data_IF_251861599912
#
_entry.id   IF_251861599912
#
_cell.length_a   1.000
_cell.length_b   1.000
_cell.length_c   1.000
_cell.angle_alpha   90.00
_cell.angle_beta   90.00
_cell.angle_gamma   90.00
#
_symmetry.space_group_name_H-M   'P 1'
#
loop_
_entity.id
_entity.type
_entity.pdbx_description
1 polymer ?
#
# COMPACT_ATOMS: atom_id res chain seq x y z
N UNK A 1 18.75 8.11 -7.47
CA UNK A 1 18.58 7.07 -8.68
C UNK A 1 17.25 7.90 -9.47
N UNK A 2 17.51 8.35 -10.75
CA UNK A 2 16.52 9.01 -11.71
C UNK A 2 15.13 8.26 -11.79
N UNK A 3 13.96 9.12 -11.64
CA UNK A 3 12.65 8.53 -12.49
C UNK A 3 13.13 7.22 -13.05
N UNK A 4 13.53 8.14 -14.48
CA UNK A 4 13.24 6.47 -15.32
C UNK A 4 14.29 5.40 -15.37
N UNK A 5 14.85 4.98 -15.08
CA UNK A 5 16.16 4.44 -14.28
C UNK A 5 15.60 3.27 -13.09
N UNK A 6 14.57 4.13 -12.29
CA UNK A 6 13.44 3.64 -11.07
C UNK A 6 12.49 2.75 -12.03
N UNK A 7 11.58 3.12 -13.01
CA UNK A 7 10.68 2.84 -13.64
C UNK A 7 11.31 1.70 -14.89
N UNK A 8 12.32 1.85 -14.90
CA UNK A 8 13.05 0.83 -16.37
C UNK A 8 13.43 -0.41 -15.19
N UNK A 9 13.71 -0.42 -14.26
CA UNK A 9 13.94 -1.83 -13.16
C UNK A 9 12.32 -2.60 -12.83
N UNK A 10 11.32 -1.43 -12.04
CA UNK A 10 9.88 -1.92 -11.59
C UNK A 10 9.38 -2.39 -12.96
N UNK A 11 9.54 -1.67 -13.76
CA UNK A 11 8.45 -2.06 -14.84
C UNK A 11 7.04 -1.79 -15.32
N UNK A 12 6.35 -1.81 -16.00
CA UNK A 12 5.05 -1.35 -16.20
C UNK A 12 3.80 -2.23 -15.26
N UNK A 13 4.12 -3.43 -15.63
CA UNK A 13 3.57 -4.81 -14.88
C UNK A 13 3.67 -4.43 -13.03
N UNK A 14 4.21 -3.72 -12.51
CA UNK A 14 4.25 -3.11 -11.20
C UNK A 14 2.95 -2.69 -10.54
N UNK A 15 2.63 -3.30 -9.26
CA UNK A 15 1.57 -2.63 -8.77
C UNK A 15 1.67 -1.41 -8.83
N UNK A 16 0.67 0.03 -8.81
CA UNK A 16 0.58 1.12 -8.35
C UNK A 16 1.78 1.98 -7.33
N UNK A 17 1.75 0.87 -6.62
CA UNK A 17 2.39 1.66 -5.05
C UNK A 17 3.69 1.23 -4.85
N UNK A 18 4.08 0.84 -5.97
CA UNK A 18 6.11 0.56 -6.35
C UNK A 18 6.26 1.43 -7.53
N UNK A 19 5.48 2.29 -8.07
CA UNK A 19 5.83 3.50 -9.54
C UNK A 19 6.57 4.83 -8.41
N UNK A 20 7.42 4.90 -9.23
CA UNK A 20 8.34 6.45 -8.48
C UNK A 20 7.48 7.34 -8.49
N UNK A 21 6.40 7.46 -9.02
CA UNK A 21 5.51 8.99 -8.93
C UNK A 21 4.64 8.48 -7.60
N UNK A 22 4.15 7.46 -7.17
CA UNK A 22 3.55 7.03 -6.42
C UNK A 22 4.13 7.43 -4.99
N UNK A 23 5.01 6.85 -5.10
CA UNK A 23 6.36 7.13 -4.04
C UNK A 23 6.63 8.80 -3.96
N UNK A 24 6.85 9.22 -4.80
CA UNK A 24 7.15 10.38 -4.90
C UNK A 24 6.06 11.47 -4.35
N UNK A 25 4.97 11.19 -4.41
CA UNK A 25 3.80 11.89 -4.03
C UNK A 25 3.29 11.42 -2.62
N UNK A 26 3.73 10.33 -1.41
CA UNK A 26 3.59 10.15 -0.93
C UNK A 26 5.07 11.13 0.45
N UNK A 27 6.36 10.87 -0.38
CA UNK A 27 7.56 11.49 0.46
C UNK A 27 7.04 12.92 0.14
N UNK A 28 7.01 13.83 -1.04
CA UNK A 28 6.53 15.28 -1.48
C UNK A 28 6.00 15.79 -0.16
N UNK A 29 4.65 15.27 -0.13
CA UNK A 29 3.13 15.70 0.60
C UNK A 29 3.11 15.60 1.79
N UNK A 30 4.33 15.03 2.85
CA UNK A 30 4.52 14.95 3.72
C UNK A 30 4.04 13.78 4.50
N UNK A 31 3.66 13.02 3.43
CA UNK A 31 2.80 11.76 4.49
C UNK A 31 3.73 10.65 4.74
N UNK A 32 4.70 10.38 4.22
CA UNK A 32 5.96 9.55 4.51
C UNK A 32 7.25 9.96 4.81
N UNK A 33 7.33 10.84 5.98
CA UNK A 33 8.65 11.74 6.17
C UNK A 33 9.02 10.93 7.54
N UNK A 34 10.46 11.21 7.95
CA UNK A 34 11.22 11.00 9.50
C UNK A 34 9.80 11.23 10.64
N UNK A 35 9.49 12.18 10.40
CA UNK A 35 8.66 13.10 11.44
C UNK A 35 7.59 12.02 11.67
N UNK A 36 6.75 11.12 11.02
CA UNK A 36 6.03 10.32 10.96
C UNK A 36 6.30 9.12 10.68
N UNK A 37 7.62 8.54 11.37
CA UNK A 37 8.48 7.18 11.44
C UNK A 37 8.65 6.78 10.29
N UNK A 38 8.48 7.53 9.13
CA UNK A 38 8.98 6.64 7.58
C UNK A 38 10.14 7.85 6.90
N UNK A 39 11.61 7.01 6.86
CA UNK A 39 12.66 7.35 6.56
C UNK A 39 12.90 6.64 4.90
N UNK A 40 12.56 7.32 3.49
CA UNK A 40 12.69 6.65 2.63
C UNK A 40 14.30 5.79 2.54
N UNK A 41 14.52 5.07 2.19
CA UNK A 41 16.14 4.48 2.24
C UNK A 41 16.79 3.27 1.18
N UNK A 42 16.15 4.12 -0.26
CA UNK A 42 15.99 2.87 -0.89
C UNK A 42 17.42 2.47 -1.87
N UNK A 43 17.44 0.95 -1.29
CA UNK A 43 18.63 0.41 -1.73
C UNK A 43 19.22 -0.35 -3.54
N UNK A 44 19.95 0.36 -4.37
CA UNK A 44 20.33 0.24 -5.56
C UNK A 44 21.86 -0.83 -5.95
N UNK A 45 21.37 -1.82 -6.58
CA UNK A 45 22.85 -2.17 -7.13
C UNK A 45 23.05 -1.92 -8.53
N UNK A 46 24.42 -1.38 -8.90
CA UNK A 46 24.83 -0.88 -10.30
C UNK A 46 25.92 -1.73 -10.55
N UNK A 47 26.09 -1.81 -11.88
CA UNK A 47 27.17 -2.49 -12.97
C UNK A 47 27.31 -1.04 -13.82
N UNK A 48 28.62 -0.40 -13.36
CA UNK A 48 29.25 0.66 -13.66
C UNK A 48 27.78 1.75 -13.19
N UNK A 49 27.48 2.53 -14.85
CA UNK A 49 26.52 3.60 -14.63
C UNK A 49 24.85 2.88 -14.68
N UNK A 50 24.98 1.28 -14.64
CA UNK A 50 23.71 0.94 -15.03
C UNK A 50 23.25 0.49 -13.59
N UNK A 51 22.02 0.92 -13.18
CA UNK A 51 21.03 0.28 -12.15
C UNK A 51 20.67 -1.28 -12.71
N UNK A 52 21.07 -2.37 -11.94
CA UNK A 52 20.55 -3.60 -12.55
C UNK A 52 19.85 -4.37 -10.92
N UNK A 53 19.46 -3.62 -10.24
CA UNK A 53 18.40 -3.76 -9.54
C UNK A 53 18.06 -3.23 -7.90
N UNK A 54 16.54 -3.14 -7.40
CA UNK A 54 16.32 -2.08 -6.71
C UNK A 54 15.84 -2.64 -5.68
N UNK A 55 16.05 -2.33 -4.17
CA UNK A 55 15.06 -2.33 -2.73
C UNK A 55 14.42 -1.29 -2.45
N UNK A 56 13.30 -0.89 -2.32
CA UNK A 56 12.42 0.31 -2.06
C UNK A 56 12.48 -0.56 -0.54
N UNK A 57 12.89 0.63 0.57
CA UNK A 57 12.96 0.04 1.39
C UNK A 57 12.96 1.93 2.23
N UNK A 58 12.62 1.94 3.88
CA UNK A 58 12.24 2.06 4.41
C UNK A 58 12.80 2.41 5.93
N UNK A 59 13.67 3.11 6.60
CA UNK A 59 13.68 3.29 8.03
C UNK A 59 12.63 3.68 8.45
N UNK A 60 12.41 2.45 9.79
CA UNK A 60 11.28 3.27 10.52
C UNK A 60 11.14 3.05 12.08
N UNK A 61 10.50 4.26 12.32
CA UNK A 61 10.74 4.83 13.85
C UNK A 61 9.56 3.39 14.81
N UNK A 62 8.54 3.42 14.20
CA UNK A 62 7.48 2.92 14.87
C UNK A 62 6.86 1.94 14.27
N UNK A 63 5.85 1.23 14.46
CA UNK A 63 5.04 -0.19 13.66
C UNK A 63 3.79 0.91 13.04
N UNK A 64 3.59 2.17 13.30
CA UNK A 64 2.28 2.93 12.86
C UNK A 64 2.81 2.68 11.09
N UNK A 65 1.36 2.78 10.70
CA UNK A 65 1.63 2.41 9.09
C UNK A 65 1.60 1.25 8.46
N UNK A 66 2.35 0.12 9.70
CA UNK A 66 2.64 -0.84 8.69
C UNK A 66 1.36 -2.04 8.56
N UNK A 67 -0.24 -1.90 9.61
CA UNK A 67 -0.80 -2.50 9.40
C UNK A 67 -0.33 -3.92 9.52
N UNK A 68 0.67 -3.79 10.56
CA UNK A 68 1.21 -5.65 11.00
C UNK A 68 1.39 -4.79 12.73
N UNK A 69 1.00 -5.66 13.29
CA UNK A 69 0.79 -6.02 14.99
C UNK A 69 1.96 -7.02 15.30
N UNK A 70 3.29 -6.00 15.34
CA UNK A 70 4.54 -6.82 15.75
C UNK A 70 4.88 -6.55 17.36
N UNK A 71 4.10 -5.55 18.04
CA UNK A 71 4.25 -4.95 19.25
C UNK A 71 4.80 -6.38 20.29
N UNK A 72 4.55 -7.52 20.01
CA UNK A 72 5.56 -8.79 20.87
C UNK A 72 6.96 -8.70 20.31
N UNK A 73 7.14 -8.46 19.08
CA UNK A 73 8.65 -8.17 19.19
C UNK A 73 9.25 -7.31 19.50
N UNK A 74 9.11 -6.05 19.31
CA UNK A 74 9.00 -4.96 20.18
C UNK A 74 9.54 -5.15 21.42
N UNK A 75 8.27 -5.45 22.46
CA UNK A 75 8.70 -5.65 23.96
C UNK A 75 9.03 -6.92 23.98
N UNK A 76 9.74 -8.06 23.26
CA UNK A 76 10.89 -9.20 23.72
C UNK A 76 12.35 -8.33 23.40
N UNK A 77 12.22 -7.63 22.24
CA UNK A 77 13.69 -7.26 22.20
C UNK A 77 13.84 -5.96 23.44
N UNK A 78 12.85 -5.20 23.96
CA UNK A 78 13.02 -4.46 25.27
C UNK A 78 13.39 -5.23 26.75
N UNK A 79 12.69 -6.00 26.43
CA UNK A 79 12.77 -7.27 27.50
C UNK A 79 14.48 -7.71 27.64
N UNK A 80 14.88 -7.83 26.48
CA UNK A 80 16.61 -8.27 26.05
C UNK A 80 17.40 -7.31 26.59
N UNK A 81 16.99 -5.75 26.15
CA UNK A 81 17.94 -4.80 26.11
C UNK A 81 18.65 -4.29 25.02
N UNK A 82 17.12 -4.31 23.69
CA UNK A 82 17.88 -4.23 23.13
C UNK A 82 16.77 -3.39 22.30
N UNK A 83 17.59 -2.43 20.98
CA UNK A 83 16.35 -1.28 20.62
C UNK A 83 15.73 -1.73 19.28
N UNK A 84 14.37 -2.05 19.27
CA UNK A 84 14.15 -2.85 18.21
C UNK A 84 13.49 -1.44 17.07
N UNK A 85 13.54 -0.44 17.75
CA UNK A 85 13.57 0.70 16.56
C UNK A 85 14.86 1.71 16.66
N UNK A 86 15.15 2.51 15.15
CA UNK A 86 14.46 2.20 14.40
C UNK A 86 14.44 0.29 13.59
N UNK A 87 14.00 0.38 12.87
CA UNK A 87 14.15 -0.92 12.17
C UNK A 87 14.25 -0.69 10.38
N UNK A 88 14.49 -1.37 9.61
CA UNK A 88 14.53 -1.22 8.16
C UNK A 88 13.39 -2.03 8.21
N UNK A 89 12.40 -1.84 6.79
CA UNK A 89 11.47 -2.25 6.87
C UNK A 89 11.23 -2.14 4.76
N UNK A 90 11.20 -3.21 4.39
CA UNK A 90 10.21 -3.02 3.03
C UNK A 90 8.99 -3.82 2.79
N UNK A 91 8.18 -2.70 2.24
CA UNK A 91 7.02 -2.72 2.01
C UNK A 91 6.60 -1.48 1.38
N UNK A 92 4.97 -1.29 0.94
CA UNK A 92 4.84 0.52 0.22
C UNK A 92 3.85 0.79 0.95
N UNK A 93 4.37 2.20 1.69
CA UNK A 93 4.33 2.52 2.85
C UNK A 93 2.82 2.68 2.97
N UNK A 94 2.26 2.97 4.50
CA UNK A 94 0.67 3.31 4.88
C UNK A 94 -0.35 2.49 3.54
N UNK A 95 0.22 1.16 3.05
CA UNK A 95 -0.55 0.47 2.30
C UNK A 95 0.02 -1.06 2.43
N UNK A 96 -0.94 -2.02 2.81
CA UNK A 96 -0.76 -3.42 2.81
C UNK A 96 -1.08 -3.94 1.91
N UNK A 97 -0.42 -3.92 0.86
CA UNK A 97 -0.71 -4.76 -0.53
C UNK A 97 0.03 -5.77 -0.61
N UNK A 98 -0.41 -7.06 -0.70
CA UNK A 98 0.81 -7.86 -1.63
C UNK A 98 1.46 -7.50 -2.32
N UNK A 99 2.76 -8.28 -2.63
CA UNK A 99 3.67 -7.82 -3.71
C UNK A 99 4.91 -7.46 -3.69
N UNK A 100 5.42 -6.89 -2.51
CA UNK A 100 6.73 -6.36 -2.07
C UNK A 100 7.84 -7.61 -2.60
N UNK A 101 8.67 -7.04 -3.32
CA UNK A 101 9.84 -7.34 -3.81
C UNK A 101 10.51 -7.00 -4.73
N UNK A 102 12.23 -7.08 -4.63
CA UNK A 102 13.11 -6.51 -5.40
C UNK A 102 12.87 -6.90 -6.57
N UNK A 103 13.45 -5.42 -7.12
CA UNK A 103 12.99 -5.07 -8.28
C UNK A 103 14.25 -5.35 -9.32
N UNK A 104 14.32 -6.11 -10.03
CA UNK A 104 15.65 -6.82 -10.95
C UNK A 104 15.64 -6.08 -12.58
N UNK A 105 16.54 -6.14 -12.77
CA UNK A 105 16.53 -5.82 -14.67
C UNK A 105 16.37 -7.00 -15.48
N UNK A 106 15.81 -6.79 -16.74
CA UNK A 106 15.31 -8.04 -17.49
C UNK A 106 16.49 -8.95 -17.78
N UNK A 107 16.74 -9.79 -17.62
CA UNK A 107 17.94 -10.98 -18.40
C UNK A 107 18.89 -10.92 -17.47
N UNK A 108 18.89 -10.30 -15.87
CA UNK A 108 19.78 -10.70 -14.57
C UNK A 108 19.35 -11.44 -13.81
N UNK A 109 20.22 -12.38 -13.30
CA UNK A 109 19.71 -13.32 -12.35
C UNK A 109 18.96 -12.89 -11.03
N UNK A 110 17.50 -12.88 -10.93
CA UNK A 110 17.03 -12.16 -9.86
C UNK A 110 17.53 -13.35 -8.43
N UNK A 111 17.37 -14.53 -8.36
CA UNK A 111 18.03 -14.81 -7.28
C UNK A 111 19.73 -15.10 -6.85
N UNK A 112 20.90 -14.59 -7.50
CA UNK A 112 21.59 -14.05 -7.36
C UNK A 112 21.92 -12.66 -6.69
N UNK A 113 20.90 -11.59 -7.55
CA UNK A 113 20.78 -9.97 -7.28
C UNK A 113 20.15 -9.90 -6.14
N UNK A 114 19.00 -10.77 -5.73
CA UNK A 114 18.22 -11.23 -4.53
C UNK A 114 19.31 -11.16 -2.85
N UNK A 115 20.13 -12.48 -3.59
CA UNK A 115 21.15 -12.48 -1.95
C UNK A 115 22.45 -11.51 -2.14
N UNK A 116 22.73 -10.92 -3.04
CA UNK A 116 23.55 -10.31 -2.57
C UNK A 116 23.11 -8.43 -2.50
N UNK A 117 21.72 -8.44 -2.53
CA UNK A 117 21.10 -6.82 -1.71
C UNK A 117 20.42 -7.78 -0.64
N UNK A 118 19.98 -8.66 0.07
CA UNK A 118 20.18 -9.13 1.16
C UNK A 118 21.38 -9.09 2.21
N UNK A 119 22.37 -9.36 2.00
CA UNK A 119 23.54 -9.39 2.19
C UNK A 119 24.11 -8.11 2.21
N UNK A 120 23.82 -7.08 1.34
CA UNK A 120 24.10 -5.60 1.34
C UNK A 120 23.01 -5.02 2.86
N UNK A 121 22.08 -5.14 2.57
CA UNK A 121 21.07 -4.96 3.67
C UNK A 121 21.46 -5.37 5.34
N UNK A 122 22.12 -6.36 5.44
CA UNK A 122 22.54 -7.19 6.66
C UNK A 122 23.79 -5.95 7.14
N UNK A 123 24.91 -5.86 5.88
CA UNK A 123 26.09 -5.57 6.21
C UNK A 123 25.55 -3.91 7.01
N UNK A 124 24.99 -3.32 6.03
CA UNK A 124 24.10 -1.80 6.38
C UNK A 124 23.26 -1.55 7.93
N UNK A 125 22.60 -2.92 7.80
CA UNK A 125 22.11 -3.27 9.49
C UNK A 125 22.99 -2.71 10.90
N UNK A 126 24.17 -4.10 10.37
CA UNK A 126 25.35 -3.98 11.65
C UNK A 126 25.93 -2.81 11.29
N UNK A 127 26.43 -2.28 10.53
CA UNK A 127 26.72 -1.09 10.81
C UNK A 127 26.02 0.28 11.47
N UNK A 128 24.84 0.03 11.08
CA UNK A 128 24.19 1.28 11.72
C UNK A 128 23.18 0.76 13.10
N UNK A 129 23.92 -0.70 13.69
CA UNK A 129 23.02 -1.15 14.91
C UNK A 129 21.37 -1.10 14.85
N UNK A 130 21.18 -0.87 13.60
CA UNK A 130 19.54 -1.47 13.34
C UNK A 130 19.22 -2.72 13.62
N UNK A 131 18.58 -3.33 14.53
CA UNK A 131 18.36 -4.43 14.94
C UNK A 131 17.70 -5.67 14.19
N UNK A 132 16.87 -5.17 13.29
CA UNK A 132 15.93 -5.92 12.11
C UNK A 132 15.69 -5.50 10.56
N UNK A 133 15.99 -6.03 10.22
CA UNK A 133 14.93 -6.02 8.28
C UNK A 133 13.87 -6.77 7.85
N UNK A 134 12.65 -6.19 7.97
CA UNK A 134 11.39 -6.55 7.89
C UNK A 134 10.87 -6.56 6.65
N UNK A 135 10.58 -7.56 5.74
CA UNK A 135 9.45 -7.49 5.03
C UNK A 135 7.82 -7.73 4.64
N UNK A 136 7.43 -6.76 4.84
CA UNK A 136 5.78 -7.11 4.73
C UNK A 136 5.11 -6.97 3.34
N UNK A 137 3.72 -7.94 3.15
CA UNK A 137 3.33 -8.36 2.27
C UNK A 137 3.89 -9.20 1.08
N UNK A 138 4.79 -9.70 1.18
CA UNK A 138 5.67 -9.97 0.76
C UNK A 138 4.96 -10.76 -0.96
N UNK A 139 5.46 -10.43 -1.74
CA UNK A 139 5.10 -11.27 -3.34
C UNK A 139 5.46 -13.19 -3.25
N UNK A 140 4.35 -13.86 -3.31
CA UNK A 140 4.49 -15.27 -3.34
C UNK A 140 5.70 -15.61 -4.39
N UNK A 141 6.04 -15.19 -5.26
CA UNK A 141 6.78 -15.49 -5.93
C UNK A 141 8.42 -15.39 -5.39
N UNK A 142 8.97 -14.33 -5.40
CA UNK A 142 9.86 -13.60 -4.02
C UNK A 142 10.02 -14.06 -3.04
N UNK A 143 9.15 -14.79 -2.19
CA UNK A 143 9.36 -15.17 -0.56
C UNK A 143 10.43 -16.60 -1.23
N UNK A 144 10.65 -17.28 -1.44
CA UNK A 144 11.36 -18.21 -1.84
C UNK A 144 12.92 -17.96 -2.11
N UNK A 145 13.09 -16.85 -3.18
CA UNK A 145 14.22 -16.38 -2.88
C UNK A 145 14.99 -15.81 -1.57
N UNK A 146 13.72 -14.68 -1.31
CA UNK A 146 14.09 -14.43 0.20
C UNK A 146 15.03 -15.24 1.10
N UNK A 147 13.96 -16.78 1.40
CA UNK A 147 14.19 -17.67 2.30
C UNK A 147 15.32 -18.19 2.10
N UNK A 148 15.82 -18.77 0.88
CA UNK A 148 16.97 -19.40 0.21
C UNK A 148 18.17 -18.39 0.34
N UNK A 149 18.24 -17.08 1.10
CA UNK A 149 19.10 -15.95 0.89
C UNK A 149 18.91 -15.89 2.51
N UNK A 150 18.47 -16.32 3.41
CA UNK A 150 18.60 -16.48 4.86
C UNK A 150 17.33 -15.79 5.62
N UNK A 151 16.14 -15.31 4.71
CA UNK A 151 15.08 -14.51 5.35
C UNK A 151 14.31 -15.50 5.89
N UNK A 152 13.80 -15.14 7.16
CA UNK A 152 13.05 -15.89 8.07
C UNK A 152 11.80 -15.89 7.44
N UNK A 153 10.64 -16.73 7.45
CA UNK A 153 9.38 -16.13 7.62
C UNK A 153 8.26 -16.50 8.51
N UNK A 154 7.60 -15.30 8.58
CA UNK A 154 6.26 -15.31 9.79
C UNK A 154 4.84 -14.79 8.53
N UNK A 155 3.88 -16.17 9.03
CA UNK A 155 2.90 -16.27 8.43
C UNK A 155 1.79 -15.19 9.19
N UNK A 156 1.45 -14.28 8.56
CA UNK A 156 -0.17 -12.91 8.85
C UNK A 156 -1.22 -13.88 8.09
N UNK A 157 -2.32 -13.81 8.64
CA UNK A 157 -3.43 -13.61 7.69
C UNK A 157 -3.91 -12.86 7.23
N UNK A 158 -4.70 -12.48 6.05
CA UNK A 158 -5.17 -11.85 5.34
C UNK A 158 -6.14 -12.66 4.28
N UNK A 159 -7.35 -11.29 4.29
CA UNK A 159 -8.30 -12.05 3.88
C UNK A 159 -8.15 -11.20 1.54
N UNK A 160 -8.29 -12.23 1.04
CA UNK A 160 -8.06 -11.86 -0.68
C UNK A 160 -10.11 -12.35 -0.69
N UNK A 161 -10.24 -11.27 -1.88
CA UNK A 161 -11.56 -11.69 -2.44
C UNK A 161 -11.34 -11.79 -3.71
N UNK A 162 -11.52 -13.23 -4.11
CA UNK A 162 -11.63 -12.80 -5.87
C UNK A 162 -12.86 -13.06 -6.51
N UNK A 163 -12.84 -13.01 -7.36
CA UNK A 163 -14.65 -12.69 -8.03
C UNK A 163 -14.31 -14.13 -8.47
N UNK A 164 -13.25 -15.25 -8.81
CA UNK A 164 -13.79 -16.27 -9.75
C UNK A 164 -14.34 -16.27 -10.88
N UNK A 165 -15.41 -17.01 -11.26
CA UNK A 165 -15.79 -16.79 -12.51
C UNK A 165 -17.63 -16.70 -12.26
N UNK A 166 -17.88 -15.43 -11.20
CA UNK A 166 -19.04 -14.77 -11.00
C UNK A 166 -19.39 -13.76 -11.69
N UNK A 167 -20.19 -13.59 -12.63
CA UNK A 167 -20.48 -12.69 -13.66
C UNK A 167 -21.80 -11.52 -13.17
N UNK A 168 -22.21 -12.16 -11.92
CA UNK A 168 -23.26 -11.38 -11.85
C UNK A 168 -23.20 -10.98 -9.85
N UNK A 169 -23.58 -10.02 -9.71
CA UNK A 169 -24.12 -10.07 -7.97
C UNK A 169 -24.71 -10.96 -7.34
N UNK A 170 -25.75 -11.74 -8.20
CA UNK A 170 -26.46 -12.93 -7.79
C UNK A 170 -25.18 -14.61 -7.55
N UNK A 171 -24.83 -14.42 -8.29
CA UNK A 171 -23.45 -15.20 -8.19
C UNK A 171 -22.61 -15.22 -6.83
N UNK A 172 -22.15 -13.99 -6.73
CA UNK A 172 -21.04 -13.39 -5.73
C UNK A 172 -22.00 -13.47 -4.49
N UNK A 173 -23.64 -13.48 -4.00
CA UNK A 173 -24.57 -14.04 -3.21
C UNK A 173 -24.05 -15.59 -2.80
N UNK A 174 -24.17 -16.36 -3.44
CA UNK A 174 -24.10 -17.90 -3.96
C UNK A 174 -22.96 -18.69 -2.92
N UNK A 175 -21.94 -17.35 -2.80
CA UNK A 175 -20.83 -18.17 -1.83
C UNK A 175 -21.28 -17.46 -0.08
N UNK A 176 -22.28 -16.90 0.07
CA UNK A 176 -22.79 -16.49 1.39
C UNK A 176 -24.05 -17.62 2.02
N UNK A 177 -23.78 -17.82 3.26
CA UNK A 177 -25.36 -18.15 3.74
C UNK A 177 -26.21 -17.46 3.64
N UNK A 178 -27.64 -18.27 3.83
CA UNK A 178 -29.06 -17.44 3.80
C UNK A 178 -29.16 -16.05 4.79
N UNK A 179 -28.41 -16.27 5.69
CA UNK A 179 -28.70 -14.46 6.83
C UNK A 179 -27.96 -14.34 6.22
N UNK A 180 -26.56 -14.29 5.90
CA UNK A 180 -25.63 -13.38 5.19
C UNK A 180 -26.15 -12.87 3.69
N UNK A 181 -26.54 -12.97 2.82
CA UNK A 181 -27.24 -13.10 1.88
C UNK A 181 -28.49 -11.83 2.14
N UNK A 182 -29.32 -12.35 3.26
CA UNK A 182 -30.21 -11.78 3.55
C UNK A 182 -30.04 -10.13 3.95
N UNK A 183 -28.88 -9.95 4.83
CA UNK A 183 -28.37 -9.03 5.65
C UNK A 183 -27.35 -8.22 4.42
N UNK A 184 -27.08 -8.60 3.54
CA UNK A 184 -26.00 -7.73 2.57
C UNK A 184 -27.46 -7.40 1.22
N UNK A 185 -28.01 -7.87 1.32
CA UNK A 185 -29.46 -6.74 -0.19
C UNK A 185 -30.48 -6.32 1.02
N UNK A 186 -30.46 -6.37 2.50
CA UNK A 186 -31.25 -5.61 3.38
C UNK A 186 -30.35 -4.43 3.21
N UNK A 187 -28.89 -4.38 3.35
CA UNK A 187 -28.15 -3.08 3.80
C UNK A 187 -28.20 -2.36 2.13
N UNK A 188 -28.07 -2.97 1.43
CA UNK A 188 -27.89 -2.47 -0.09
C UNK A 188 -29.38 -1.38 -0.48
N UNK A 189 -30.54 -2.02 -0.09
CA UNK A 189 -32.11 -1.76 -0.17
C UNK A 189 -32.08 -0.57 0.64
N UNK A 190 -31.16 -0.38 2.34
CA UNK A 190 -31.19 1.28 3.02
C UNK A 190 -30.61 1.77 2.58
N UNK A 191 -29.48 1.91 1.47
CA UNK A 191 -28.78 2.66 0.66
C UNK A 191 -29.69 3.38 -0.20
N UNK A 192 -30.21 2.51 -1.27
CA UNK A 192 -31.13 3.14 -1.78
C UNK A 192 -32.75 3.71 -1.25
N UNK A 193 -33.29 3.05 -0.78
CA UNK A 193 -34.15 4.19 0.59
C UNK A 193 -33.45 5.60 0.79
N UNK A 194 -32.89 5.37 1.41
CA UNK A 194 -32.12 6.83 1.90
C UNK A 194 -31.66 8.10 0.69
N UNK A 195 -32.02 7.45 -0.77
CA UNK A 195 -32.04 7.84 -1.79
C UNK A 195 -30.32 8.51 -2.13
N UNK A 196 -29.75 7.49 -1.50
CA UNK A 196 -28.31 7.35 -2.37
C UNK A 196 -27.78 6.28 -3.10
N UNK A 197 -27.21 7.00 -4.18
CA UNK A 197 -26.83 6.03 -5.17
C UNK A 197 -25.26 6.03 -5.09
N UNK A 198 -24.52 4.44 -5.83
CA UNK A 198 -23.15 4.96 -5.34
C UNK A 198 -22.46 4.71 -6.85
N UNK A 199 -21.67 5.31 -7.34
CA UNK A 199 -20.98 5.53 -8.59
C UNK A 199 -20.00 5.28 -8.70
N UNK A 200 -19.40 4.48 -9.09
CA UNK A 200 -17.89 4.44 -9.46
C UNK A 200 -17.25 5.46 -10.77
N UNK A 201 -16.36 6.42 -10.06
CA UNK A 201 -15.98 7.18 -10.99
C UNK A 201 -14.10 6.83 -11.10
N UNK A 202 -13.76 7.26 -12.37
CA UNK A 202 -12.44 6.61 -12.75
C UNK A 202 -11.97 7.22 -14.02
N UNK A 203 -10.46 7.49 -13.94
CA UNK A 203 -9.77 8.20 -14.65
C UNK A 203 -10.35 9.47 -14.84
N UNK A 204 -10.35 10.06 -16.63
CA UNK A 204 -10.88 10.96 -16.89
C UNK A 204 -12.19 11.58 -16.26
N UNK A 205 -12.90 11.04 -15.48
CA UNK A 205 -13.94 11.47 -14.72
C UNK A 205 -13.43 12.24 -13.29
N UNK A 206 -12.37 11.90 -12.75
CA UNK A 206 -11.53 12.37 -11.89
C UNK A 206 -10.99 13.67 -11.78
N UNK A 207 -11.12 15.20 -10.96
CA UNK A 207 -10.59 16.11 -10.70
C UNK A 207 -9.97 16.39 -9.88
N UNK A 208 -9.05 17.13 -9.77
CA UNK A 208 -8.72 18.07 -8.47
C UNK A 208 -9.77 17.92 -7.12
N UNK A 209 -10.73 18.49 -7.35
CA UNK A 209 -12.18 19.08 -6.58
C UNK A 209 -12.33 17.63 -6.04
N UNK A 210 -12.96 16.49 -6.94
CA UNK A 210 -12.99 15.21 -6.40
C UNK A 210 -11.80 15.08 -5.16
N UNK A 211 -11.07 14.88 -5.66
CA UNK A 211 -9.95 14.61 -4.72
C UNK A 211 -9.64 15.23 -3.39
N UNK A 212 -9.66 16.36 -3.73
CA UNK A 212 -9.52 17.13 -2.09
C UNK A 212 -10.98 16.97 -1.41
N UNK A 213 -12.31 16.89 -2.38
CA UNK A 213 -13.29 15.98 -1.45
C UNK A 213 -13.15 15.01 -0.50
N UNK A 214 -12.71 14.18 -1.41
CA UNK A 214 -12.05 12.79 -0.62
C UNK A 214 -11.24 12.45 0.49
N UNK A 215 -10.05 13.87 -0.01
CA UNK A 215 -9.26 14.34 1.37
C UNK A 215 -9.76 14.90 2.68
N UNK A 216 -10.65 15.34 2.39
CA UNK A 216 -11.49 15.81 3.59
C UNK A 216 -12.50 15.13 4.29
N UNK A 217 -13.30 14.32 3.22
CA UNK A 217 -13.66 12.90 3.88
C UNK A 217 -13.04 12.12 4.73
N UNK A 218 -11.75 11.77 4.49
CA UNK A 218 -10.69 10.91 4.89
C UNK A 218 -10.39 11.93 6.09
N UNK A 219 -10.19 13.08 6.31
CA UNK A 219 -9.55 13.75 7.61
C UNK A 219 -10.37 13.68 8.55
N UNK A 220 -11.76 13.85 8.30
CA UNK A 220 -13.25 14.02 9.06
C UNK A 220 -13.42 13.08 9.60
N UNK A 221 -13.13 11.03 8.74
CA UNK A 221 -13.17 10.22 9.48
C UNK A 221 -11.99 10.00 10.30
N UNK A 222 -11.04 10.23 9.95
CA UNK A 222 -9.71 10.18 11.11
C UNK A 222 -9.98 10.94 12.52
N UNK A 223 -10.65 12.10 12.11
CA UNK A 223 -11.05 12.88 13.32
C UNK A 223 -12.00 12.34 14.50
N UNK A 224 -12.84 11.62 13.89
CA UNK A 224 -13.56 10.92 14.94
C UNK A 224 -13.16 10.35 16.03
N UNK A 225 -11.68 9.94 15.48
CA UNK A 225 -11.23 8.89 16.49
C UNK A 225 -9.88 9.32 17.38
N UNK A 226 -9.65 10.57 17.46
CA UNK A 226 -8.64 11.91 17.93
C UNK A 226 -7.36 11.15 17.86
N UNK A 227 -6.77 11.18 18.75
CA UNK A 227 -5.05 10.46 18.57
C UNK A 227 -4.91 9.08 18.21
N UNK A 228 -5.95 8.40 17.92
CA UNK A 228 -5.91 7.22 17.66
C UNK A 228 -6.41 6.89 16.03
N UNK A 229 -6.73 8.08 15.39
CA UNK A 229 -7.16 8.66 14.10
C UNK A 229 -5.65 8.00 13.51
N UNK A 230 -5.84 7.07 12.24
CA UNK A 230 -4.72 6.51 11.28
C UNK A 230 -4.80 7.19 10.20
N UNK A 231 -4.55 8.84 10.51
CA UNK A 231 -4.60 9.95 9.54
C UNK A 231 -2.77 9.65 9.36
N UNK A 232 -2.93 9.08 8.00
CA UNK A 232 -1.19 8.96 7.53
C UNK A 232 -1.06 9.79 6.44
N UNK A 233 -2.27 10.23 5.39
CA UNK A 233 -1.85 11.19 3.97
C UNK A 233 -2.62 12.51 4.37
N UNK A 234 -1.51 13.27 3.73
CA UNK A 234 -1.66 14.50 3.88
C UNK A 234 -2.32 15.62 2.20
N UNK A 235 -2.86 16.26 2.36
CA UNK A 235 -3.56 16.54 1.35
C UNK A 235 -2.64 17.01 -0.27
N UNK A 236 -1.63 16.98 -0.04
CA UNK A 236 -0.65 17.57 -1.39
C UNK A 236 -0.67 15.62 -2.08
N UNK A 237 -0.48 14.82 -0.67
CA UNK A 237 -0.72 13.64 -2.03
C UNK A 237 -1.79 13.11 -3.05
N UNK A 238 -3.05 13.78 -2.14
CA UNK A 238 -4.44 13.30 -3.19
C UNK A 238 -4.38 14.46 -4.22
N UNK A 239 -3.91 16.01 -4.01
CA UNK A 239 -3.21 16.27 -5.12
C UNK A 239 -2.65 15.82 -6.03
N UNK A 240 -1.67 15.60 -5.83
CA UNK A 240 -0.45 14.56 -6.67
C UNK A 240 -1.18 13.34 -7.57
N UNK A 241 -2.03 12.90 -6.86
CA UNK A 241 -2.67 12.06 -7.62
C UNK A 241 -3.48 12.18 -8.73
N UNK A 242 -4.39 13.49 -8.63
CA UNK A 242 -5.24 13.74 -9.40
C UNK A 242 -4.71 14.20 -10.89
N UNK A 243 -3.35 14.50 -10.63
CA UNK A 243 -2.00 14.23 -11.63
C UNK A 243 -1.13 13.56 -12.38
N UNK A 244 -1.33 12.63 -11.69
CA UNK A 244 -0.37 11.87 -12.00
C UNK A 244 -1.14 10.27 -11.99
N UNK A 245 -1.89 9.85 -11.31
CA UNK A 245 -2.52 8.74 -11.01
C UNK A 245 -4.12 8.25 -11.45
N UNK A 246 -4.32 9.35 -12.17
CA UNK A 246 -5.85 8.93 -12.51
C UNK A 246 -6.60 7.81 -13.02
N UNK A 247 -5.64 7.24 -13.55
CA UNK A 247 -5.92 5.84 -14.46
C UNK A 247 -6.24 4.93 -13.38
N UNK A 248 -5.14 4.92 -12.41
CA UNK A 248 -4.96 3.85 -11.14
C UNK A 248 -5.77 3.95 -9.81
N UNK A 249 -7.29 5.05 -10.44
CA UNK A 249 -7.78 5.25 -8.88
C UNK A 249 -9.87 4.89 -9.50
N UNK A 250 -10.06 4.47 -8.43
CA UNK A 250 -11.50 4.81 -8.24
C UNK A 250 -11.98 5.17 -7.69
N UNK A 251 -12.98 5.97 -7.61
CA UNK A 251 -13.44 6.62 -6.33
C UNK A 251 -15.38 6.14 -6.60
N UNK A 252 -15.61 5.40 -5.27
CA UNK A 252 -16.96 5.01 -5.36
C UNK A 252 -17.49 6.38 -4.56
N UNK A 253 -18.35 7.33 -5.09
CA UNK A 253 -19.30 8.29 -4.81
C UNK A 253 -20.55 8.27 -4.49
N UNK A 254 -20.83 7.96 -3.41
CA UNK A 254 -21.93 8.10 -2.76
C UNK A 254 -22.63 9.36 -2.37
N UNK A 255 -23.91 9.24 -3.18
CA UNK A 255 -24.75 11.03 -3.38
C UNK A 255 -26.06 10.65 -3.88
N UNK A 256 -27.07 11.71 -3.76
CA UNK A 256 -28.03 11.75 -3.98
C UNK A 256 -28.44 12.59 -5.13
N UNK A 257 -27.83 12.71 -5.68
CA UNK A 257 -28.06 13.30 -7.60
C UNK A 257 -26.79 13.18 -8.40
N UNK A 258 -26.20 14.38 -8.42
CA UNK A 258 -24.34 14.55 -8.70
C UNK A 258 -23.88 13.36 -8.41
N UNK A 259 -22.97 12.62 -8.81
CA UNK A 259 -21.98 12.18 -8.74
C UNK A 259 -20.71 12.80 -8.15
N UNK A 260 -20.45 14.50 -8.42
CA UNK A 260 -19.70 15.06 -8.37
C UNK A 260 -19.75 15.55 -6.79
N UNK A 261 -21.53 15.91 -6.40
CA UNK A 261 -21.38 16.29 -5.11
C UNK A 261 -21.91 15.04 -3.85
N UNK A 262 -20.52 14.36 -3.71
CA UNK A 262 -20.84 13.28 -2.83
C UNK A 262 -20.77 13.45 -1.65
N UNK A 263 -22.16 12.82 -0.58
CA UNK A 263 -22.07 12.87 0.76
C UNK A 263 -20.85 11.45 1.61
N UNK A 264 -20.37 10.95 1.06
CA UNK A 264 -19.17 9.69 1.51
C UNK A 264 -18.68 9.11 0.20
N UNK A 265 -17.39 9.05 0.04
CA UNK A 265 -16.61 8.15 -1.09
C UNK A 265 -15.79 7.54 -0.54
N UNK A 266 -15.82 6.40 -1.05
CA UNK A 266 -14.30 5.39 -1.11
C UNK A 266 -13.24 5.72 -1.93
N UNK A 267 -12.31 5.36 -1.83
CA UNK A 267 -10.90 5.29 -2.53
C UNK A 267 -10.59 3.86 -2.71
N UNK A 268 -9.77 3.77 -4.25
CA UNK A 268 -9.55 2.35 -4.10
C UNK A 268 -8.56 2.33 -5.56
N UNK A 269 -7.14 1.96 -5.29
CA UNK A 269 -6.60 1.56 -6.75
C UNK A 269 -6.40 0.37 -7.51
N UNK A 270 -5.83 0.66 -8.62
CA UNK A 270 -6.58 -0.69 -9.32
C UNK A 270 -4.85 -0.30 -10.51
N UNK A 271 -5.30 -1.72 -10.95
CA UNK A 271 -3.64 -2.31 -12.24
C UNK A 271 -4.13 -2.64 -13.02
N UNK A 272 -5.84 -2.93 -13.30
CA UNK A 272 -6.62 -3.60 -14.42
C UNK A 272 -6.81 -5.11 -14.04
N UNK A 273 -6.15 -5.83 -13.05
CA UNK A 273 -6.18 -6.90 -12.54
C UNK A 273 -6.64 -6.69 -11.36
N UNK A 274 -6.02 -5.95 -10.27
CA UNK A 274 -6.34 -6.06 -8.93
C UNK A 274 -7.25 -4.79 -8.85
N UNK A 275 -8.11 -4.69 -7.89
CA UNK A 275 -8.31 -3.64 -6.84
C UNK A 275 -8.10 -3.78 -5.43
N UNK A 276 -7.80 -2.69 -4.93
CA UNK A 276 -7.37 -2.50 -3.19
C UNK A 276 -7.70 -1.37 -3.11
N UNK A 277 -8.99 -1.70 -2.06
CA UNK A 277 -9.70 -0.70 -1.12
C UNK A 277 -8.78 -0.29 -0.04
N UNK A 278 -8.70 1.49 -0.25
CA UNK A 278 -7.59 2.45 0.52
C UNK A 278 -7.95 3.17 1.80
N UNK A 279 -8.74 4.19 1.25
CA UNK A 279 -9.44 4.83 2.24
C UNK A 279 -10.78 5.84 1.86
N UNK A 280 -11.57 5.63 2.81
CA UNK A 280 -13.16 6.60 2.62
C UNK A 280 -13.33 7.06 3.94
N UNK A 281 -14.40 7.65 3.65
CA UNK A 281 -14.78 8.96 4.60
C UNK A 281 -16.81 9.30 4.24
N UNK A 282 -17.14 10.27 5.12
CA UNK A 282 -18.06 10.62 5.04
C UNK A 282 -18.11 12.23 5.78
#
# INVERSE_FOLDING_TARGET
MPEQQWNSLVGADAIPFYRWSWLEALESSGSTIPEQGWQPLHLALWRDDTPIAVAPLFLKGHSYGEFVFDQTFARLAADLGLRYYPKLLGMSPVSPVLGYRFHVRSGEDEALLTRELLRAIDRFCEHNGILSCNFLYVDPQWRPLAEAAGCAAWLNQQSLWNRGDDQSFEDYLKGFNANQRRNIKRERKAVAKAGITVTPLSGDQLDLALLQTMHRFYEQHCARWGPWGSKYLEEGFFEALARLHRDQLVLFSAHRGDPRDPVAMSMCVQDGRQLWGRYWGS
#
